data_IF_316647896912
#
_entry.id   IF_316647896912
#
_cell.length_a   1.000
_cell.length_b   1.000
_cell.length_c   1.000
_cell.angle_alpha   90.00
_cell.angle_beta   90.00
_cell.angle_gamma   90.00
#
_symmetry.space_group_name_H-M   'P 1'
#
loop_
_entity.id
_entity.type
_entity.pdbx_description
1 polymer ?
#
# COMPACT_ATOMS: atom_id res chain seq x y z
N UNK A 1 13.97 -35.44 32.53
CA UNK A 1 14.53 -36.28 31.87
C UNK A 1 15.13 -35.40 30.47
N UNK A 2 16.83 -35.26 30.61
CA UNK A 2 17.30 -34.25 29.39
C UNK A 2 17.29 -35.45 28.18
N UNK A 3 16.90 -34.79 27.00
CA UNK A 3 17.17 -35.05 25.63
C UNK A 3 18.63 -34.91 25.71
N UNK A 4 20.16 -35.28 25.73
CA UNK A 4 20.79 -35.56 25.06
C UNK A 4 21.18 -34.85 23.36
N UNK A 5 21.42 -33.98 22.85
CA UNK A 5 21.38 -33.60 21.53
C UNK A 5 21.85 -35.13 20.99
N UNK A 6 22.01 -35.38 19.75
CA UNK A 6 22.71 -36.09 18.55
C UNK A 6 23.72 -35.57 18.03
N UNK A 7 24.89 -35.72 18.29
CA UNK A 7 25.94 -34.77 17.57
C UNK A 7 25.90 -35.32 16.26
N UNK A 8 25.42 -36.16 15.83
CA UNK A 8 25.81 -36.79 14.56
C UNK A 8 24.69 -36.49 13.36
N UNK A 9 23.93 -35.82 13.56
CA UNK A 9 22.88 -35.13 12.72
C UNK A 9 23.71 -34.70 11.42
N UNK A 10 23.48 -35.20 10.37
CA UNK A 10 24.36 -34.75 8.96
C UNK A 10 23.50 -33.21 8.60
N UNK A 11 25.13 -32.21 8.42
CA UNK A 11 24.18 -31.04 8.25
C UNK A 11 23.29 -31.31 6.81
N UNK A 12 22.07 -30.98 6.41
CA UNK A 12 21.36 -31.29 5.71
C UNK A 12 22.35 -30.57 4.02
N UNK A 13 22.06 -31.59 3.20
CA UNK A 13 23.22 -31.38 1.97
C UNK A 13 22.35 -29.87 1.27
N UNK A 14 23.87 -28.95 1.40
CA UNK A 14 23.74 -27.87 0.96
C UNK A 14 22.63 -27.57 -0.66
N UNK A 15 21.63 -26.92 -0.61
CA UNK A 15 20.98 -26.62 -1.50
C UNK A 15 21.41 -26.37 -2.70
N UNK A 16 21.75 -27.22 -3.76
CA UNK A 16 22.43 -26.45 -5.32
C UNK A 16 22.34 -24.84 -5.51
N UNK A 17 23.02 -24.24 -4.97
CA UNK A 17 23.32 -22.39 -5.21
C UNK A 17 23.21 -22.09 -6.35
N UNK A 18 22.16 -22.29 -7.36
CA UNK A 18 21.59 -21.19 -7.91
C UNK A 18 21.13 -19.93 -7.43
N UNK A 19 22.12 -19.08 -7.36
CA UNK A 19 22.05 -17.94 -6.97
C UNK A 19 20.52 -17.29 -6.10
N UNK A 20 20.01 -16.65 -5.63
CA UNK A 20 18.32 -16.32 -5.37
C UNK A 20 18.13 -15.54 -6.44
N UNK A 21 19.37 -14.34 -6.76
CA UNK A 21 19.09 -13.12 -7.71
C UNK A 21 19.12 -14.12 -9.22
N UNK A 22 19.23 -15.29 -9.67
CA UNK A 22 18.70 -16.06 -10.49
C UNK A 22 17.84 -16.16 -11.56
N UNK A 23 16.96 -16.26 -9.78
CA UNK A 23 15.27 -16.63 -10.05
C UNK A 23 14.43 -15.54 -10.07
N UNK A 24 14.96 -14.03 -9.96
CA UNK A 24 14.21 -13.40 -9.84
C UNK A 24 13.70 -13.07 -11.56
N UNK A 25 12.26 -13.15 -11.37
CA UNK A 25 11.98 -12.06 -12.87
C UNK A 25 12.12 -10.94 -12.87
N UNK A 26 13.14 -10.61 -13.90
CA UNK A 26 13.99 -9.59 -14.01
C UNK A 26 12.68 -8.97 -14.53
N UNK A 27 12.12 -8.01 -14.23
CA UNK A 27 11.71 -6.51 -14.22
C UNK A 27 12.60 -6.02 -14.53
N UNK A 28 12.35 -5.80 -16.28
CA UNK A 28 12.93 -4.83 -16.58
C UNK A 28 13.54 -3.62 -16.12
N UNK A 29 14.90 -3.18 -15.88
CA UNK A 29 14.61 -1.92 -15.00
C UNK A 29 14.13 -0.79 -15.90
N UNK A 30 14.17 -1.08 -17.13
CA UNK A 30 13.65 0.05 -17.79
C UNK A 30 11.78 0.30 -17.67
N UNK A 31 11.58 -0.67 -17.73
CA UNK A 31 10.11 -0.84 -17.46
C UNK A 31 9.83 0.08 -16.27
N UNK A 32 10.25 -0.38 -15.21
CA UNK A 32 9.96 0.61 -13.35
C UNK A 32 10.81 1.74 -13.83
N UNK A 33 11.77 2.33 -14.52
CA UNK A 33 12.01 3.51 -14.83
C UNK A 33 11.40 4.49 -15.59
N UNK A 34 10.38 3.50 -16.68
CA UNK A 34 9.74 4.29 -17.57
C UNK A 34 8.16 4.47 -16.42
N UNK A 35 7.76 3.64 -16.05
CA UNK A 35 7.08 4.21 -14.92
C UNK A 35 7.23 5.60 -13.75
N UNK A 36 7.94 5.55 -13.31
CA UNK A 36 8.41 6.75 -12.43
C UNK A 36 9.20 7.88 -13.24
N UNK A 37 9.29 7.75 -13.86
CA UNK A 37 9.41 8.77 -15.61
C UNK A 37 8.06 9.92 -15.95
N UNK A 38 7.33 8.32 -16.15
CA UNK A 38 6.11 8.68 -16.58
C UNK A 38 5.08 9.37 -15.20
N UNK A 39 5.19 8.89 -14.57
CA UNK A 39 4.57 9.63 -13.18
C UNK A 39 5.04 10.89 -12.92
N UNK A 40 6.46 11.24 -13.55
CA UNK A 40 6.99 12.86 -12.43
C UNK A 40 6.48 13.69 -13.90
N UNK A 41 6.64 12.83 -14.79
CA UNK A 41 5.83 13.73 -16.35
C UNK A 41 4.38 14.55 -15.65
N UNK A 42 3.74 13.36 -15.57
CA UNK A 42 2.37 13.52 -15.61
C UNK A 42 2.16 14.38 -14.04
N UNK A 43 2.92 14.34 -13.21
CA UNK A 43 2.80 15.35 -11.99
C UNK A 43 3.48 16.49 -12.44
N UNK A 44 4.16 16.83 -13.55
CA UNK A 44 4.92 18.06 -14.18
C UNK A 44 3.38 18.63 -15.27
N UNK A 45 2.68 17.96 -15.66
CA UNK A 45 1.53 18.43 -16.64
C UNK A 45 0.36 19.25 -15.54
N UNK A 46 0.25 18.31 -14.34
CA UNK A 46 -0.90 19.13 -13.50
C UNK A 46 -0.46 19.85 -13.32
N UNK A 47 1.16 20.33 -12.53
CA UNK A 47 1.22 21.74 -11.64
C UNK A 47 1.60 22.60 -12.92
N UNK A 48 1.56 22.28 -14.04
CA UNK A 48 1.65 23.45 -15.18
C UNK A 48 0.24 23.65 -15.58
N UNK A 49 -0.99 22.59 -15.27
CA UNK A 49 -1.85 22.99 -16.00
C UNK A 49 -1.95 22.96 -17.21
N UNK A 50 -0.99 21.81 -17.81
CA UNK A 50 -0.47 22.07 -19.41
C UNK A 50 -1.95 22.19 -20.04
N UNK A 51 -1.88 23.14 -20.59
CA UNK A 51 -3.57 22.89 -21.48
C UNK A 51 -4.93 23.29 -20.92
N UNK A 52 -5.29 23.52 -19.71
CA UNK A 52 -6.07 23.38 -18.48
C UNK A 52 -6.68 22.16 -18.49
N UNK A 53 -5.72 21.14 -18.23
CA UNK A 53 -6.20 19.84 -19.00
C UNK A 53 -5.46 19.05 -17.09
N UNK A 54 -5.34 20.27 -15.71
CA UNK A 54 -4.69 19.14 -14.97
C UNK A 54 -5.15 18.66 -14.24
N UNK A 55 -6.64 18.41 -14.18
CA UNK A 55 -7.63 17.13 -13.33
C UNK A 55 -7.43 15.48 -14.35
N UNK A 56 -7.05 16.02 -15.72
CA UNK A 56 -6.64 14.83 -16.41
C UNK A 56 -5.30 14.59 -15.99
N UNK A 57 -4.47 15.22 -16.34
CA UNK A 57 -2.93 14.93 -15.54
C UNK A 57 -2.82 14.42 -14.37
N UNK A 58 -3.51 14.55 -13.57
CA UNK A 58 -3.79 14.30 -12.06
C UNK A 58 -3.37 12.84 -12.15
N UNK A 59 -5.49 12.39 -12.84
CA UNK A 59 -5.67 11.01 -13.22
C UNK A 59 -4.64 10.11 -13.42
N UNK A 60 -3.68 10.57 -14.52
CA UNK A 60 -2.98 9.75 -15.50
C UNK A 60 -1.52 9.97 -14.58
N UNK A 61 -0.94 10.50 -13.58
CA UNK A 61 -0.19 10.43 -12.97
C UNK A 61 -0.51 9.83 -11.77
N UNK A 62 -1.85 8.89 -11.21
CA UNK A 62 -2.01 8.26 -9.97
C UNK A 62 -2.41 7.14 -10.71
N UNK A 63 -2.70 7.04 -11.78
CA UNK A 63 -2.79 5.80 -12.47
C UNK A 63 -0.92 5.06 -13.08
N UNK A 64 -0.59 5.80 -13.47
CA UNK A 64 0.63 5.45 -13.96
C UNK A 64 1.75 4.86 -12.19
N UNK A 65 1.23 5.62 -11.31
CA UNK A 65 1.96 4.97 -9.82
C UNK A 65 1.31 3.95 -9.79
N UNK A 66 0.09 3.81 -9.83
CA UNK A 66 -0.82 2.72 -9.31
C UNK A 66 0.00 1.71 -9.90
N UNK A 67 0.00 1.53 -11.30
CA UNK A 67 0.55 0.25 -12.13
C UNK A 67 1.99 -0.13 -11.73
N UNK A 68 2.70 0.94 -11.17
CA UNK A 68 4.33 0.55 -10.63
C UNK A 68 4.12 0.07 -9.45
N UNK A 69 3.30 0.62 -7.96
CA UNK A 69 2.97 -0.05 -7.13
C UNK A 69 2.66 -1.71 -7.05
N UNK A 70 1.30 -1.74 -7.91
CA UNK A 70 1.17 -3.28 -8.50
C UNK A 70 2.21 -3.71 -8.59
N UNK A 71 2.75 -3.53 -9.61
CA UNK A 71 3.99 -4.52 -10.60
C UNK A 71 4.94 -4.53 -9.31
N UNK A 72 5.45 -4.05 -8.24
CA UNK A 72 6.53 -3.87 -7.24
C UNK A 72 6.12 -4.75 -6.71
N UNK A 73 4.88 -4.71 -6.38
CA UNK A 73 4.28 -5.42 -5.15
C UNK A 73 3.79 -6.71 -5.09
N UNK A 74 3.80 -7.01 -6.40
CA UNK A 74 3.33 -8.17 -7.08
C UNK A 74 4.90 -9.09 -7.27
N UNK A 75 5.89 -8.61 -7.52
CA UNK A 75 7.05 -8.69 -7.86
C UNK A 75 7.47 -9.36 -6.87
N UNK A 76 7.65 -8.88 -5.93
CA UNK A 76 8.22 -8.32 -4.76
C UNK A 76 7.21 -9.26 -4.01
N UNK A 77 6.14 -10.08 -3.91
CA UNK A 77 5.42 -10.91 -3.54
C UNK A 77 5.45 -12.49 -4.36
N UNK A 78 5.97 -12.70 -5.54
CA UNK A 78 6.41 -13.59 -5.97
C UNK A 78 7.77 -14.36 -5.44
N UNK A 79 8.59 -13.38 -5.30
CA UNK A 79 10.42 -13.75 -4.71
C UNK A 79 10.08 -13.95 -3.27
N UNK A 80 8.91 -13.79 -2.49
CA UNK A 80 9.11 -13.92 -1.00
C UNK A 80 8.96 -15.38 -1.15
N UNK A 81 8.97 -16.02 0.26
CA UNK A 81 8.36 -17.30 0.76
C UNK A 81 8.14 -17.25 2.16
N UNK A 82 6.83 -17.77 2.93
CA UNK A 82 6.32 -17.61 4.16
C UNK A 82 5.18 -16.74 3.97
N UNK A 83 5.66 -16.27 5.24
CA UNK A 83 4.98 -14.98 6.07
C UNK A 83 4.80 -13.91 5.26
N UNK A 84 5.98 -13.67 4.15
CA UNK A 84 6.52 -12.56 3.74
C UNK A 84 5.93 -12.54 2.53
N UNK A 85 5.87 -13.75 2.14
CA UNK A 85 5.30 -13.68 0.91
C UNK A 85 3.66 -13.59 0.80
N UNK A 86 2.92 -13.74 2.13
CA UNK A 86 1.46 -13.57 2.39
C UNK A 86 1.19 -11.99 2.63
N UNK A 87 2.20 -11.86 3.37
CA UNK A 87 2.03 -9.84 3.75
C UNK A 87 2.34 -9.24 2.12
N UNK A 88 2.98 -9.50 1.55
CA UNK A 88 3.28 -8.72 0.21
C UNK A 88 2.22 -9.06 -0.97
N UNK A 89 1.84 -10.38 -0.59
CA UNK A 89 0.75 -10.29 -1.78
C UNK A 89 -0.43 -9.93 -1.24
N UNK A 90 -1.28 -10.12 -0.08
CA UNK A 90 -2.32 -9.08 0.44
C UNK A 90 -2.11 -7.43 -0.04
N UNK A 91 -1.07 -7.20 0.04
CA UNK A 91 -0.70 -5.21 -0.42
C UNK A 91 -0.50 -5.25 -1.94
N UNK A 92 0.13 -6.40 -2.58
CA UNK A 92 0.00 -6.41 -4.14
C UNK A 92 -1.62 -6.37 -4.57
N UNK A 93 -2.65 -7.01 -3.63
CA UNK A 93 -4.58 -7.54 -3.75
C UNK A 93 -4.93 -6.57 -3.34
N UNK A 94 -4.56 -5.29 -2.23
CA UNK A 94 -4.83 -3.86 -1.72
C UNK A 94 -4.88 -2.74 -2.71
N UNK A 95 -3.05 -3.20 -3.23
CA UNK A 95 -3.07 -1.75 -4.56
C UNK A 95 -3.59 -2.34 -6.00
N UNK A 96 -3.87 -3.49 -5.92
CA UNK A 96 -4.94 -4.09 -7.50
C UNK A 96 -6.07 -3.35 -7.28
N UNK A 97 -6.76 -3.81 -5.54
CA UNK A 97 -7.91 -2.75 -5.52
C UNK A 97 -8.01 -1.36 -6.10
N UNK A 98 -6.95 -0.54 -5.40
CA UNK A 98 -7.12 0.60 -6.14
C UNK A 98 -6.75 0.64 -7.22
N UNK A 99 -5.65 0.04 -8.59
CA UNK A 99 -5.76 0.04 -9.80
C UNK A 99 -6.87 0.66 -10.05
N UNK A 100 -8.31 -0.63 -9.84
CA UNK A 100 -9.08 -0.86 -10.52
C UNK A 100 -9.81 0.64 -10.23
N UNK A 101 -10.11 0.75 -9.02
CA UNK A 101 -10.66 1.89 -8.29
C UNK A 101 -9.90 3.30 -9.02
N UNK A 102 -8.55 3.23 -9.46
CA UNK A 102 -8.50 4.85 -10.11
C UNK A 102 -8.97 4.68 -11.60
N UNK A 103 -9.11 2.98 -12.49
CA UNK A 103 -8.95 3.23 -13.48
C UNK A 103 -10.27 3.43 -13.84
N UNK A 104 -10.94 3.34 -12.95
CA UNK A 104 -12.86 3.45 -12.64
C UNK A 104 -13.22 5.18 -13.08
N UNK A 105 -12.00 5.72 -11.81
CA UNK A 105 -12.52 7.19 -11.62
C UNK A 105 -11.74 7.86 -12.61
N UNK A 106 -10.61 7.31 -13.63
CA UNK A 106 -10.06 7.85 -14.56
C UNK A 106 -11.57 7.72 -16.17
N UNK A 107 -11.86 6.77 -16.08
CA UNK A 107 -13.04 6.36 -16.77
C UNK A 107 -14.33 7.27 -16.81
N UNK A 108 -14.80 7.49 -15.30
CA UNK A 108 -15.68 8.59 -15.10
C UNK A 108 -15.63 9.98 -14.91
N UNK A 109 -14.29 10.64 -15.26
CA UNK A 109 -13.36 11.43 -15.39
C UNK A 109 -13.94 11.90 -17.30
N UNK A 110 -13.31 10.80 -18.07
CA UNK A 110 -13.36 11.21 -19.28
C UNK A 110 -14.83 11.34 -20.19
N UNK A 111 -15.66 10.02 -18.99
CA UNK A 111 -17.29 10.35 -19.54
C UNK A 111 -17.92 11.75 -18.55
N UNK A 112 -17.06 12.49 -18.34
CA UNK A 112 -17.59 13.29 -17.37
C UNK A 112 -18.99 13.12 -16.23
N UNK A 113 -18.83 12.35 -15.64
CA UNK A 113 -19.76 11.36 -14.99
C UNK A 113 -19.49 11.67 -13.71
N UNK A 114 -19.77 12.68 -12.86
CA UNK A 114 -19.14 12.66 -10.93
C UNK A 114 -20.18 12.70 -10.19
N UNK A 115 -20.92 11.93 -10.47
CA UNK A 115 -22.08 11.05 -9.56
C UNK A 115 -21.80 9.37 -8.94
N UNK A 116 -21.25 8.81 -10.15
CA UNK A 116 -21.02 7.51 -10.12
C UNK A 116 -19.42 7.45 -9.35
N UNK A 117 -18.99 8.36 -8.68
CA UNK A 117 -17.67 7.72 -7.54
C UNK A 117 -17.66 6.86 -7.07
N UNK A 118 -19.10 6.59 -6.11
CA UNK A 118 -19.76 5.18 -5.84
C UNK A 118 -18.67 4.27 -6.35
N UNK A 119 -18.33 3.74 -7.74
CA UNK A 119 -17.33 2.55 -7.96
C UNK A 119 -15.88 2.49 -7.37
N UNK A 120 -15.27 3.76 -7.72
CA UNK A 120 -13.99 3.77 -7.31
C UNK A 120 -13.80 3.98 -6.10
N UNK A 121 -14.80 4.33 -5.42
CA UNK A 121 -14.88 4.86 -3.78
C UNK A 121 -14.89 3.45 -3.06
N UNK A 122 -16.05 2.38 -3.67
CA UNK A 122 -16.02 1.08 -3.43
C UNK A 122 -14.52 0.53 -3.33
N UNK A 123 -13.88 0.17 -4.67
CA UNK A 123 -12.65 -0.66 -4.79
C UNK A 123 -11.73 0.15 -3.81
N UNK A 124 -11.60 1.76 -3.49
CA UNK A 124 -10.66 2.25 -2.70
C UNK A 124 -11.33 1.79 -1.56
N UNK A 125 -12.04 1.69 -0.55
CA UNK A 125 -12.74 1.07 0.95
C UNK A 125 -12.17 -0.53 0.87
N UNK A 126 -12.25 -1.55 -0.58
CA UNK A 126 -12.15 -2.96 -0.42
C UNK A 126 -10.37 -2.74 -0.43
N UNK A 127 -9.28 -1.63 -0.57
CA UNK A 127 -8.13 -1.85 -0.95
C UNK A 127 -7.29 -1.09 0.79
N UNK A 128 -8.24 -0.98 1.53
CA UNK A 128 -7.79 -0.84 2.96
C UNK A 128 -7.80 -2.43 3.69
N UNK A 129 -9.10 -3.21 3.03
CA UNK A 129 -9.07 -4.72 3.80
C UNK A 129 -7.59 -5.65 4.21
N UNK A 130 -7.02 -5.66 2.49
CA UNK A 130 -6.10 -6.57 2.20
C UNK A 130 -4.59 -5.73 3.09
N UNK A 131 -4.43 -4.02 3.27
CA UNK A 131 -3.79 -3.16 3.91
C UNK A 131 -3.74 -4.00 5.20
N UNK A 132 -4.47 -3.57 6.06
CA UNK A 132 -4.71 -3.80 7.17
C UNK A 132 -4.56 -5.46 7.52
N UNK A 133 -5.06 -6.77 7.06
CA UNK A 133 -4.61 -7.82 6.89
C UNK A 133 -2.97 -7.93 6.76
N UNK A 134 -2.51 -7.25 5.81
CA UNK A 134 -0.93 -7.28 5.92
C UNK A 134 -0.24 -6.49 6.84
N UNK A 135 -0.83 -5.58 7.80
CA UNK A 135 -0.29 -5.08 8.91
C UNK A 135 -0.40 -6.56 9.74
N UNK A 136 -1.75 -6.45 10.02
CA UNK A 136 -1.84 -7.78 11.06
C UNK A 136 -0.61 -8.76 11.25
N UNK A 137 -0.66 -9.53 9.92
CA UNK A 137 0.09 -10.75 9.30
C UNK A 137 1.88 -10.28 10.24
N UNK A 138 1.66 -8.76 9.29
CA UNK A 138 3.08 -8.59 9.90
C UNK A 138 3.26 -8.37 11.15
N UNK A 139 2.64 -8.12 12.24
CA UNK A 139 3.25 -8.40 13.57
C UNK A 139 2.77 -9.32 14.18
N UNK A 140 1.46 -9.91 14.12
CA UNK A 140 0.86 -10.98 14.78
C UNK A 140 1.87 -12.40 14.73
N UNK A 141 2.45 -12.46 16.16
CA UNK A 141 3.14 -13.79 16.93
C UNK A 141 4.70 -13.53 16.15
N UNK A 142 4.76 -12.34 15.74
CA UNK A 142 6.37 -12.34 15.58
C UNK A 142 7.25 -11.54 16.46
N UNK A 143 6.23 -10.99 17.24
CA UNK A 143 7.03 -10.49 18.81
C UNK A 143 5.96 -11.12 20.23
N UNK A 144 6.22 -10.77 21.39
CA UNK A 144 5.69 -10.98 22.49
C UNK A 144 4.14 -10.14 22.44
N UNK A 145 3.57 -10.98 23.29
CA UNK A 145 1.88 -10.53 23.26
C UNK A 145 1.87 -9.19 23.48
N UNK A 146 2.34 -8.80 24.85
CA UNK A 146 2.58 -7.54 25.18
C UNK A 146 3.11 -6.68 24.31
N UNK A 147 3.99 -6.73 23.62
CA UNK A 147 4.35 -5.82 22.15
C UNK A 147 3.65 -6.21 21.11
N UNK A 148 3.21 -6.80 20.89
CA UNK A 148 2.24 -6.69 19.77
C UNK A 148 0.36 -5.87 19.96
N UNK A 149 0.29 -5.97 21.37
CA UNK A 149 -0.52 -5.11 21.73
C UNK A 149 -0.03 -3.45 21.36
N UNK A 150 0.72 -3.50 22.14
CA UNK A 150 1.59 -1.73 22.26
C UNK A 150 1.80 -1.44 20.68
N UNK A 151 2.23 -2.00 19.81
CA UNK A 151 2.11 -1.90 18.46
C UNK A 151 0.78 -1.65 17.96
N UNK A 152 0.06 -2.22 17.54
CA UNK A 152 -1.63 -2.26 17.40
C UNK A 152 -2.36 -0.75 18.22
N UNK A 153 -2.11 -0.62 19.34
CA UNK A 153 -2.45 0.64 19.94
C UNK A 153 -1.20 1.74 19.47
N UNK A 154 -0.11 1.75 19.44
CA UNK A 154 0.74 2.99 18.93
C UNK A 154 -0.01 3.41 17.11
N UNK A 155 -0.30 2.18 16.33
CA UNK A 155 -0.44 2.32 15.21
C UNK A 155 -1.85 2.93 14.80
N UNK A 156 -2.88 2.20 16.27
CA UNK A 156 -3.91 3.07 16.07
C UNK A 156 -4.06 4.83 16.51
N UNK A 157 -2.95 5.12 17.41
CA UNK A 157 -2.52 6.75 18.33
C UNK A 157 -2.45 7.29 17.25
N UNK A 158 -1.39 6.51 15.96
CA UNK A 158 -0.98 7.63 14.81
C UNK A 158 -2.06 7.56 13.99
N UNK A 159 -2.73 6.73 13.42
CA UNK A 159 -3.93 6.76 13.18
C UNK A 159 -4.72 8.01 13.08
N UNK A 160 -5.33 7.94 14.57
CA UNK A 160 -6.27 8.74 15.04
C UNK A 160 -5.61 10.34 15.14
N UNK A 161 -3.89 10.92 15.26
CA UNK A 161 -3.42 11.43 15.42
C UNK A 161 -3.29 11.79 13.80
N UNK A 162 -3.01 11.56 12.31
CA UNK A 162 -3.63 11.46 11.26
C UNK A 162 -4.61 12.43 10.75
N UNK A 163 -5.66 11.47 11.35
CA UNK A 163 -7.27 11.88 11.27
C UNK A 163 -7.32 12.59 12.12
N UNK A 164 -6.92 13.36 12.79
CA UNK A 164 -7.42 14.03 13.56
C UNK A 164 -6.93 15.88 13.00
N UNK A 165 -5.57 15.80 12.50
CA UNK A 165 -5.06 16.54 11.75
C UNK A 165 -5.91 16.80 10.83
N UNK A 166 -5.72 15.67 9.34
CA UNK A 166 -6.79 16.06 8.07
C UNK A 166 -8.23 16.82 8.38
N UNK A 167 -8.71 16.38 9.82
CA UNK A 167 -10.06 16.66 10.12
C UNK A 167 -9.64 18.32 10.14
N UNK A 168 -8.94 18.63 11.11
CA UNK A 168 -8.77 20.10 11.78
C UNK A 168 -8.63 21.07 10.54
N UNK A 169 -7.53 20.03 9.45
CA UNK A 169 -7.17 21.04 8.49
C UNK A 169 -8.15 21.00 7.22
N UNK A 170 -8.95 20.19 7.04
CA UNK A 170 -9.85 20.12 5.63
C UNK A 170 -10.82 20.18 6.07
N UNK A 171 -11.25 20.07 7.65
CA UNK A 171 -12.96 20.29 7.94
C UNK A 171 -13.99 21.60 7.23
N UNK A 172 -13.22 22.62 6.78
CA UNK A 172 -14.16 23.66 6.38
C UNK A 172 -14.36 23.43 4.61
N UNK A 173 -13.38 22.76 4.04
CA UNK A 173 -13.05 22.16 2.78
C UNK A 173 -14.62 21.18 2.88
N UNK A 174 -14.43 20.30 3.67
CA UNK A 174 -15.71 19.61 3.70
C UNK A 174 -17.35 20.06 3.58
N UNK A 175 -16.75 21.08 3.95
CA UNK A 175 -18.67 21.64 4.87
C UNK A 175 -18.74 22.26 3.28
N UNK A 176 -18.14 22.71 2.39
CA UNK A 176 -19.07 23.20 1.17
C UNK A 176 -19.13 22.00 0.15
N UNK A 177 -18.76 20.56 0.40
CA UNK A 177 -19.32 19.86 -0.20
C UNK A 177 -20.71 19.02 0.19
N UNK A 178 -21.97 18.99 -0.65
CA UNK A 178 -23.18 18.46 -0.15
C UNK A 178 -22.82 16.81 0.05
N UNK A 179 -23.57 16.58 0.78
CA UNK A 179 -23.93 15.40 1.52
C UNK A 179 -22.79 14.48 2.19
N UNK A 180 -22.87 13.11 1.63
CA UNK A 180 -21.52 12.46 1.86
C UNK A 180 -20.71 12.89 1.16
N UNK A 181 -20.14 13.08 -0.01
CA UNK A 181 -19.24 13.72 -0.70
C UNK A 181 -18.40 14.33 -0.01
N UNK A 182 -18.43 14.97 0.97
CA UNK A 182 -17.26 15.58 1.98
C UNK A 182 -16.35 14.45 2.96
N UNK A 183 -17.44 13.36 3.24
CA UNK A 183 -16.93 12.51 4.33
C UNK A 183 -16.00 11.96 3.27
N UNK A 184 -16.40 12.06 2.15
CA UNK A 184 -15.26 11.08 1.52
C UNK A 184 -13.95 11.30 0.63
N UNK A 185 -14.06 12.56 0.65
CA UNK A 185 -13.34 13.60 -0.05
C UNK A 185 -11.82 13.37 1.07
N UNK A 186 -12.57 13.34 2.83
CA UNK A 186 -11.75 13.11 3.82
C UNK A 186 -11.12 12.41 4.08
N UNK A 187 -12.22 10.98 3.98
CA UNK A 187 -11.60 9.33 4.06
C UNK A 187 -10.51 9.18 3.08
N UNK A 188 -10.26 9.53 2.03
CA UNK A 188 -9.45 9.28 1.39
C UNK A 188 -8.36 9.44 2.07
N UNK A 189 -7.50 10.70 2.11
CA UNK A 189 -6.20 10.89 2.63
C UNK A 189 -5.90 10.59 4.06
N UNK A 190 -7.24 10.30 4.96
CA UNK A 190 -7.00 9.46 6.29
C UNK A 190 -6.37 8.30 6.08
N UNK A 191 -7.33 7.47 5.42
CA UNK A 191 -6.76 5.75 4.86
C UNK A 191 -5.82 5.39 4.49
N UNK A 192 -5.12 6.81 3.26
CA UNK A 192 -3.83 6.03 2.89
C UNK A 192 -2.65 6.40 4.35
N UNK A 193 -2.68 7.88 5.39
CA UNK A 193 -1.94 8.63 5.85
C UNK A 193 -1.97 7.49 6.81
N UNK A 194 -3.21 7.16 7.76
CA UNK A 194 -3.27 5.95 8.72
C UNK A 194 -3.04 4.90 8.43
N UNK A 195 -2.92 4.04 7.23
CA UNK A 195 -2.61 2.47 6.85
C UNK A 195 -0.66 2.63 6.55
N UNK A 196 -0.29 4.03 6.19
CA UNK A 196 1.31 4.44 5.81
C UNK A 196 1.78 4.25 7.23
N UNK A 197 1.50 5.22 8.56
CA UNK A 197 1.97 5.18 9.77
C UNK A 197 1.74 4.14 10.19
N UNK A 198 0.54 3.20 10.09
CA UNK A 198 0.77 2.18 11.20
C UNK A 198 1.23 1.01 10.22
N UNK A 199 2.06 1.02 9.12
CA UNK A 199 2.92 0.24 8.39
C UNK A 199 3.95 0.37 8.90
N UNK A 200 4.44 1.70 8.96
CA UNK A 200 5.72 2.25 9.47
C UNK A 200 5.91 1.92 11.30
N UNK A 201 5.27 1.76 12.13
CA UNK A 201 5.09 1.60 13.40
C UNK A 201 5.58 -0.07 13.27
N UNK A 202 4.36 -1.06 12.68
CA UNK A 202 4.59 -2.38 12.74
C UNK A 202 6.08 -2.80 11.72
N UNK A 203 6.44 -2.52 10.63
CA UNK A 203 7.88 -2.03 10.28
C UNK A 203 9.04 -1.96 11.61
N UNK A 204 8.76 -0.57 12.15
CA UNK A 204 9.96 -0.32 13.12
C UNK A 204 9.60 -1.82 14.28
N UNK A 205 8.33 -1.81 14.55
CA UNK A 205 8.46 -3.25 15.89
C UNK A 205 8.45 -4.20 15.37
N UNK A 206 8.92 -4.62 14.30
CA UNK A 206 9.16 -5.82 14.06
C UNK A 206 11.29 -6.00 13.84
N UNK A 207 11.69 -4.97 13.45
CA UNK A 207 13.06 -4.28 13.38
C UNK A 207 13.52 -4.60 14.70
N UNK A 208 13.18 -4.17 16.02
CA UNK A 208 14.20 -3.76 17.20
C UNK A 208 14.42 -5.04 17.85
N UNK A 209 15.79 -5.15 18.05
CA UNK A 209 16.16 -6.28 18.83
C UNK A 209 15.68 -5.72 20.14
N UNK A 210 14.38 -6.53 20.60
CA UNK A 210 14.27 -6.50 22.32
C UNK A 210 14.87 -7.81 22.65
#
# INVERSE_FOLDING_TARGET
>A
MLTTADPERPLPDRVPGGTLIDRLPRLKPSAALGLVVATLAFMLLTATDLGGQAALWENAHLTAAALGAVTLAFAGARLAQGLDRTVRLSLAVGLGCYLVGQLSGDLQTLLGVTYLKALSDVFLLLATLPAMYALYRAVHRRVERTEEIAAFLDSAVVSLGISAVLVAVYAQHTTFLPGSAGLLDLAYPILYLAAGGAGLVGALTIRSPF
#
